data_IF_702767541269
#
_entry.id   IF_702767541269
#
_cell.length_a   1.000
_cell.length_b   1.000
_cell.length_c   1.000
_cell.angle_alpha   90.00
_cell.angle_beta   90.00
_cell.angle_gamma   90.00
#
_symmetry.space_group_name_H-M   'P 1'
#
loop_
_entity.id
_entity.type
_entity.pdbx_description
1 polymer ?
#
# COMPACT_ATOMS: atom_id res chain seq x y z
N UNK A 1 -1.99 -17.16 10.10
CA UNK A 1 -0.48 -16.27 10.19
C UNK A 1 -0.69 -14.70 8.84
N UNK A 2 -0.05 -14.00 8.81
CA UNK A 2 -0.06 -12.96 7.99
C UNK A 2 1.23 -12.52 7.19
N UNK A 3 1.54 -12.07 5.86
CA UNK A 3 2.65 -11.47 5.09
C UNK A 3 2.08 -10.50 4.51
N UNK A 4 2.80 -8.87 4.47
CA UNK A 4 2.21 -7.34 3.79
C UNK A 4 3.22 -6.86 4.24
N UNK A 5 2.89 -5.22 3.73
CA UNK A 5 3.88 -4.31 4.13
C UNK A 5 3.29 -2.99 3.87
N UNK A 6 3.72 -2.22 3.97
CA UNK A 6 3.50 -0.26 3.87
C UNK A 6 3.38 0.69 5.41
N UNK A 7 2.31 1.07 4.74
CA UNK A 7 2.29 2.14 6.12
C UNK A 7 1.10 1.80 7.33
N UNK A 8 0.94 1.30 8.15
CA UNK A 8 -0.21 1.38 8.86
C UNK A 8 0.18 2.93 9.72
N UNK A 9 -1.47 3.56 10.07
CA UNK A 9 -1.23 4.60 10.82
C UNK A 9 -0.30 5.21 11.26
N UNK A 10 0.22 6.38 10.25
CA UNK A 10 1.09 6.91 9.84
C UNK A 10 0.71 8.41 10.75
N UNK A 11 1.90 9.01 11.60
CA UNK A 11 2.11 10.42 11.79
C UNK A 11 1.38 11.43 10.81
N UNK A 12 0.60 12.48 11.08
CA UNK A 12 -0.01 13.23 9.88
C UNK A 12 1.13 14.14 9.31
N UNK A 13 1.97 14.49 9.32
CA UNK A 13 3.08 14.38 8.38
C UNK A 13 3.64 13.69 7.23
N UNK A 14 3.72 11.98 7.89
CA UNK A 14 3.95 11.55 6.98
C UNK A 14 2.85 10.69 6.11
N UNK A 15 1.88 10.93 6.64
CA UNK A 15 0.41 10.94 5.73
C UNK A 15 -0.02 11.89 4.81
N UNK A 16 0.46 13.23 5.18
CA UNK A 16 0.54 13.99 4.20
C UNK A 16 1.54 13.95 3.17
N UNK A 17 2.80 13.72 3.60
CA UNK A 17 3.76 13.90 2.05
C UNK A 17 3.59 11.97 1.53
N UNK A 18 2.85 11.10 2.42
CA UNK A 18 2.17 10.40 1.10
C UNK A 18 0.99 10.28 -0.09
N UNK A 19 0.49 10.99 0.70
CA UNK A 19 -0.77 11.84 -0.22
C UNK A 19 -0.14 12.46 -1.23
N UNK A 20 0.36 13.32 -0.85
CA UNK A 20 1.20 14.17 -2.02
C UNK A 20 2.23 13.16 -3.02
N UNK A 21 2.73 12.33 -2.64
CA UNK A 21 3.76 11.34 -3.15
C UNK A 21 3.09 10.46 -4.50
N UNK A 22 1.55 10.06 -3.98
CA UNK A 22 0.33 9.45 -4.21
C UNK A 22 -0.37 10.09 -5.72
N UNK A 23 -0.61 11.67 -4.93
CA UNK A 23 -1.15 12.57 -5.98
C UNK A 23 -0.17 13.33 -7.27
N UNK A 24 0.92 12.99 -6.89
CA UNK A 24 2.06 13.83 -8.06
C UNK A 24 2.12 12.48 -8.95
N UNK A 25 2.35 10.92 -8.10
CA UNK A 25 2.56 10.08 -9.61
C UNK A 25 1.79 8.99 -9.07
N UNK A 26 0.50 9.11 -9.47
CA UNK A 26 -0.94 8.65 -9.70
C UNK A 26 -0.98 7.33 -10.82
N UNK A 27 -0.68 7.80 -11.91
CA UNK A 27 -0.04 6.42 -13.06
C UNK A 27 0.88 5.57 -12.36
N UNK A 28 2.05 5.74 -11.23
CA UNK A 28 3.06 5.09 -10.75
C UNK A 28 2.17 3.77 -10.12
N UNK A 29 1.31 4.66 -8.73
CA UNK A 29 0.85 3.98 -8.02
C UNK A 29 -0.27 2.96 -8.83
N UNK A 30 -0.79 3.43 -10.28
CA UNK A 30 -1.96 2.93 -10.62
C UNK A 30 -1.04 1.19 -10.91
N UNK A 31 -0.05 1.72 -11.42
CA UNK A 31 0.71 0.22 -12.86
C UNK A 31 1.57 -0.48 -11.33
N UNK A 32 1.57 -0.37 -10.33
CA UNK A 32 1.64 -1.08 -8.91
C UNK A 32 0.69 -1.30 -8.37
N UNK A 33 -0.54 -1.37 -8.45
CA UNK A 33 -1.93 -1.95 -7.91
C UNK A 33 -2.45 -2.90 -9.14
N UNK A 34 -1.88 -2.61 -10.72
CA UNK A 34 -2.43 -3.32 -11.37
C UNK A 34 -1.31 -4.58 -11.50
N UNK A 35 -0.23 -4.73 -11.08
CA UNK A 35 0.90 -5.44 -11.18
C UNK A 35 0.07 -7.01 -10.98
N UNK A 36 0.26 -7.93 -12.10
CA UNK A 36 -0.13 -9.35 -11.68
C UNK A 36 0.31 -9.80 -10.94
N UNK A 37 1.80 -9.88 -10.16
CA UNK A 37 2.13 -10.14 -8.96
C UNK A 37 1.95 -9.96 -7.54
N UNK A 38 1.50 -8.61 -7.76
CA UNK A 38 1.14 -7.85 -6.73
C UNK A 38 -0.52 -8.17 -6.16
N UNK A 39 -1.26 -8.48 -7.54
CA UNK A 39 -2.69 -8.48 -7.22
C UNK A 39 -3.24 -10.25 -6.98
N UNK A 40 -1.93 -11.22 -7.60
CA UNK A 40 -2.04 -12.80 -7.08
C UNK A 40 -1.72 -12.81 -5.48
N UNK A 41 -0.73 -11.84 -5.10
CA UNK A 41 -0.32 -12.18 -3.52
C UNK A 41 -1.07 -11.55 -2.57
N UNK A 42 -2.10 -10.40 -2.77
CA UNK A 42 -2.57 -9.84 -2.19
C UNK A 42 -4.10 -8.91 -2.93
N UNK A 43 -4.89 -9.69 -3.67
CA UNK A 43 -6.74 -9.30 -3.84
C UNK A 43 -7.29 -8.45 -3.42
N UNK A 44 -7.00 -8.32 -1.94
CA UNK A 44 -7.54 -6.96 -1.74
C UNK A 44 -7.04 -5.59 -1.93
N UNK A 45 -5.65 -5.70 -2.25
CA UNK A 45 -4.83 -4.27 -2.73
C UNK A 45 -4.65 -3.59 -1.71
N UNK A 46 -4.65 -2.49 -2.19
CA UNK A 46 -4.08 -1.63 -0.85
C UNK A 46 -5.50 -1.42 0.18
N UNK A 47 -5.21 -1.55 1.22
CA UNK A 47 -6.35 -1.20 2.51
C UNK A 47 -5.79 -0.09 3.42
N UNK A 48 -6.82 0.52 3.52
CA UNK A 48 -6.47 2.19 4.54
C UNK A 48 -6.60 1.42 6.16
N UNK A 49 -5.74 2.05 7.55
CA UNK A 49 -6.19 1.69 8.71
C UNK A 49 -7.09 2.74 8.71
N UNK A 50 -7.98 3.71 8.14
CA UNK A 50 -9.25 4.22 8.52
C UNK A 50 -9.53 5.23 7.02
N UNK A 51 -10.61 5.69 6.77
CA UNK A 51 -11.27 6.43 5.41
C UNK A 51 -11.60 7.64 6.00
N UNK A 52 -11.59 8.66 5.82
CA UNK A 52 -11.94 9.82 5.54
C UNK A 52 -13.37 10.23 4.79
N UNK A 53 -14.19 10.89 5.29
CA UNK A 53 -15.53 10.96 4.52
C UNK A 53 -15.48 11.55 3.34
N UNK A 54 -14.93 12.75 3.34
CA UNK A 54 -14.44 14.17 2.18
C UNK A 54 -13.02 14.06 1.95
N UNK A 55 -12.78 14.60 1.01
CA UNK A 55 -11.11 14.95 0.50
C UNK A 55 -10.68 15.37 1.53
N UNK A 56 -9.81 15.07 1.47
CA UNK A 56 -8.43 15.89 2.80
C UNK A 56 -8.22 17.42 2.08
N UNK A 57 -7.81 18.53 3.20
CA UNK A 57 -7.76 19.86 2.82
C UNK A 57 -6.71 19.91 1.67
N UNK A 58 -6.78 20.57 0.35
CA UNK A 58 -5.90 20.75 -0.30
C UNK A 58 -6.10 19.87 -1.68
N UNK A 59 -7.33 18.90 -1.49
CA UNK A 59 -7.65 17.94 -3.18
C UNK A 59 -8.91 18.38 -3.28
N UNK A 60 -9.07 17.91 -4.25
CA UNK A 60 -10.78 18.41 -5.15
C UNK A 60 -11.12 17.01 -4.98
N UNK A 61 -12.45 17.35 -4.81
CA UNK A 61 -13.32 15.70 -5.20
C UNK A 61 -12.90 15.26 -6.03
N UNK A 62 -12.81 15.69 -7.47
CA UNK A 62 -12.78 15.38 -8.45
C UNK A 62 -11.30 15.05 -9.33
N UNK A 63 -10.13 14.91 -8.16
CA UNK A 63 -9.13 14.68 -8.67
C UNK A 63 -8.87 12.75 -8.61
N UNK A 64 -8.37 12.34 -9.50
CA UNK A 64 -8.25 11.08 -10.18
C UNK A 64 -7.64 9.92 -8.79
N UNK A 65 -6.59 10.53 -8.00
CA UNK A 65 -6.09 9.69 -6.85
C UNK A 65 -7.43 9.78 -5.56
N UNK A 66 -8.91 10.53 -5.72
CA UNK A 66 -8.85 11.25 -4.42
C UNK A 66 -9.62 9.77 -3.42
N UNK A 67 -9.52 8.71 -3.93
CA UNK A 67 -10.25 7.47 -3.06
C UNK A 67 -9.15 7.00 -2.38
N UNK A 68 -7.97 7.42 -2.84
CA UNK A 68 -6.64 6.75 -1.66
C UNK A 68 -5.75 8.31 -0.95
N UNK A 69 -6.43 9.16 -1.63
CA UNK A 69 -5.76 9.96 -0.78
C UNK A 69 -6.91 10.58 0.51
N UNK A 70 -7.97 9.93 0.53
CA UNK A 70 -9.18 10.02 1.51
C UNK A 70 -8.46 8.76 2.19
N UNK A 71 -7.98 7.61 2.49
CA UNK A 71 -6.79 6.78 3.14
C UNK A 71 -6.28 7.65 4.45
N UNK A 72 -6.02 6.79 5.73
CA UNK A 72 -4.95 6.63 6.82
C UNK A 72 -4.34 6.64 7.20
N UNK A 73 -3.55 5.37 6.06
CA UNK A 73 -2.86 4.64 5.81
C UNK A 73 -2.52 3.89 4.99
N UNK A 74 -1.55 2.82 4.40
CA UNK A 74 -1.41 2.29 3.01
C UNK A 74 -0.60 1.28 3.03
N UNK A 75 -1.51 0.46 3.42
CA UNK A 75 -1.15 -1.18 3.74
C UNK A 75 -1.40 -2.58 2.76
N UNK A 76 -0.86 -3.26 2.64
CA UNK A 76 -1.37 -4.71 2.48
C UNK A 76 -1.13 -6.06 3.27
N UNK A 77 -2.02 -6.69 2.91
CA UNK A 77 -1.98 -7.90 3.95
C UNK A 77 -2.64 -9.44 3.26
N UNK A 78 -2.14 -10.40 3.42
CA UNK A 78 -2.72 -11.81 3.09
C UNK A 78 -2.56 -12.35 4.03
N UNK A 79 -3.50 -13.19 5.03
CA UNK A 79 -4.00 -14.14 5.57
C UNK A 79 -3.31 -15.13 5.32
N UNK A 80 -2.42 -16.32 5.81
CA UNK A 80 -2.22 -17.47 5.71
C UNK A 80 -3.49 -18.55 6.47
N UNK A 81 -3.79 -19.73 5.77
CA UNK A 81 -4.23 -20.90 6.85
C UNK A 81 -3.26 -21.62 7.67
N UNK A 82 -3.62 -22.21 8.35
CA UNK A 82 -2.91 -23.23 9.31
C UNK A 82 -2.25 -24.15 8.13
N UNK A 83 -2.86 -24.86 7.25
CA UNK A 83 -2.94 -26.17 6.17
C UNK A 83 -1.27 -25.00 5.73
N UNK A 84 -1.36 -23.70 4.97
CA UNK A 84 -0.48 -23.21 4.35
C UNK A 84 1.19 -22.58 4.92
N UNK A 85 0.85 -22.26 6.67
CA UNK A 85 2.00 -22.07 7.39
C UNK A 85 2.64 -23.80 7.86
N UNK A 86 1.53 -25.01 7.86
CA UNK A 86 2.88 -25.96 7.96
C UNK A 86 3.33 -26.68 6.61
N UNK A 87 2.94 -25.89 5.82
CA UNK A 87 3.65 -26.62 4.36
C UNK A 87 5.37 -26.19 4.32
N UNK A 88 5.94 -27.78 3.70
CA UNK A 88 6.96 -27.38 3.90
C UNK A 88 7.79 -25.87 2.63
N UNK A 89 6.97 -25.49 1.96
CA UNK A 89 7.34 -24.41 1.16
C UNK A 89 6.95 -22.95 1.93
N UNK A 90 6.45 -22.65 3.03
CA UNK A 90 6.09 -21.44 3.39
C UNK A 90 6.69 -20.85 3.54
N UNK A 91 7.88 -20.91 4.05
CA UNK A 91 9.00 -19.54 3.50
C UNK A 91 9.34 -19.43 2.50
N UNK A 92 8.99 -20.02 1.17
CA UNK A 92 8.86 -19.61 0.01
C UNK A 92 7.68 -18.76 0.00
N UNK A 93 6.66 -19.04 0.20
CA UNK A 93 5.34 -18.49 -0.39
C UNK A 93 5.67 -16.83 0.04
N UNK A 94 5.78 -16.82 1.89
CA UNK A 94 6.41 -15.83 2.15
C UNK A 94 6.76 -14.60 1.99
N UNK A 95 7.89 -15.36 1.27
CA UNK A 95 9.25 -14.21 0.22
C UNK A 95 8.56 -14.15 -0.38
N UNK A 96 7.71 -14.67 -1.36
CA UNK A 96 7.22 -14.56 -2.61
C UNK A 96 5.90 -13.33 -2.49
N UNK A 97 5.42 -12.99 -1.01
CA UNK A 97 4.48 -12.10 -0.68
C UNK A 97 5.53 -10.64 0.03
N UNK A 98 6.80 -10.94 -0.13
CA UNK A 98 7.47 -9.49 0.55
C UNK A 98 8.39 -9.12 -1.04
N UNK A 99 8.67 -10.20 -1.80
CA UNK A 99 8.81 -9.79 -3.27
C UNK A 99 7.31 -8.77 -3.55
N UNK A 100 6.48 -9.44 -3.88
CA UNK A 100 5.39 -8.91 -4.73
C UNK A 100 4.71 -7.46 -3.85
N UNK A 101 4.99 -7.08 -2.57
CA UNK A 101 5.16 -5.61 -1.69
C UNK A 101 5.93 -4.92 -1.90
N UNK A 102 7.05 -5.23 -2.64
CA UNK A 102 8.14 -4.37 -2.48
C UNK A 102 8.46 -2.97 -3.45
N UNK A 103 8.07 -3.10 -4.73
CA UNK A 103 7.43 -1.55 -5.02
C UNK A 103 6.53 -0.91 -4.76
N UNK A 104 4.86 -1.29 -3.90
CA UNK A 104 4.46 -0.60 -2.70
C UNK A 104 5.32 0.54 -2.23
N UNK A 105 6.33 -0.67 -1.14
CA UNK A 105 7.10 -0.20 -0.33
C UNK A 105 8.04 0.68 -0.60
N UNK A 106 8.53 0.52 -1.91
CA UNK A 106 9.74 1.39 -2.02
C UNK A 106 8.88 2.94 -2.34
N UNK A 107 7.87 2.61 -3.20
CA UNK A 107 6.64 3.78 -3.92
C UNK A 107 6.83 4.69 -2.36
N UNK A 108 6.34 4.00 -1.11
CA UNK A 108 5.78 4.82 0.00
C UNK A 108 7.20 5.27 0.72
N UNK A 109 8.16 4.72 0.75
CA UNK A 109 9.14 5.24 1.64
C UNK A 109 10.00 6.57 0.51
N UNK A 110 9.82 6.55 -0.91
CA UNK A 110 10.08 7.55 -1.57
C UNK A 110 9.46 8.89 -1.46
N UNK A 111 7.97 9.33 -0.84
CA UNK A 111 7.78 10.31 0.05
C UNK A 111 8.18 10.77 1.33
N UNK A 112 9.26 9.66 2.26
CA UNK A 112 9.67 9.89 3.06
C UNK A 112 11.34 10.37 3.02
N UNK A 113 11.90 10.37 2.16
CA UNK A 113 13.38 10.27 2.07
C UNK A 113 13.40 11.94 1.51
N UNK A 114 14.58 12.74 2.16
CA UNK A 114 14.87 14.25 2.13
C UNK A 114 14.83 14.28 0.74
N UNK A 115 14.19 15.21 -0.18
CA UNK A 115 15.19 15.30 -1.43
C UNK A 115 16.50 16.36 -0.83
N UNK A 116 17.62 15.28 -1.65
CA UNK A 116 18.92 15.58 -1.48
C UNK A 116 18.85 16.86 -2.62
#
# INVERSE_FOLDING_TARGET
>A
SFAGGGIYMPEPAVLEQTRREIDAHFGEWQAILADKIFTTQFPEGVLPSGKLVRPPKGYEGSNPAVEYLKYKGYYTQRFFSDDEVTDPGFAAEVAKSFRAVNPLVHFLNRALLPMS
#
